data_IF_568891200430
#
_entry.id   IF_568891200430
#
_cell.length_a   1.000
_cell.length_b   1.000
_cell.length_c   1.000
_cell.angle_alpha   90.00
_cell.angle_beta   90.00
_cell.angle_gamma   90.00
#
_symmetry.space_group_name_H-M   'P 1'
#
loop_
_entity.id
_entity.type
_entity.pdbx_description
1 polymer ?
#
# COMPACT_ATOMS: atom_id res chain seq x y z
N UNK A 1 3.53 -23.15 62.03
CA UNK A 1 4.70 -22.90 61.30
C UNK A 1 3.91 -23.92 59.54
N UNK A 2 2.89 -24.76 60.13
CA UNK A 2 2.01 -25.27 58.34
C UNK A 2 1.38 -24.60 57.59
N UNK A 3 0.71 -23.84 58.41
CA UNK A 3 -0.26 -22.81 57.74
C UNK A 3 0.88 -21.50 57.11
N UNK A 4 1.66 -21.36 57.71
CA UNK A 4 2.48 -20.23 57.05
C UNK A 4 3.62 -21.18 55.65
N UNK A 5 3.71 -22.34 56.06
CA UNK A 5 4.25 -23.22 54.51
C UNK A 5 3.17 -23.00 53.97
N UNK A 6 1.98 -22.87 53.88
CA UNK A 6 0.55 -23.56 52.99
C UNK A 6 1.15 -22.58 52.07
N UNK A 7 0.43 -21.20 52.64
CA UNK A 7 -0.13 -19.65 52.38
C UNK A 7 1.29 -19.21 51.61
N UNK A 8 2.62 -20.16 51.61
CA UNK A 8 3.67 -19.69 50.56
C UNK A 8 3.79 -20.36 49.61
N UNK A 9 3.16 -21.75 49.38
CA UNK A 9 2.86 -22.75 48.18
C UNK A 9 2.41 -22.35 47.48
N UNK A 10 0.88 -21.83 48.18
CA UNK A 10 -0.18 -21.10 47.54
C UNK A 10 0.18 -19.53 46.22
N UNK A 11 0.71 -18.76 46.99
CA UNK A 11 1.13 -17.83 46.44
C UNK A 11 2.27 -18.21 45.29
N UNK A 12 3.51 -18.82 45.83
CA UNK A 12 4.55 -19.38 44.41
C UNK A 12 3.42 -19.69 43.31
N UNK A 13 2.84 -20.77 43.52
CA UNK A 13 1.78 -21.67 42.47
C UNK A 13 0.95 -20.54 41.91
N UNK A 14 0.31 -19.70 42.47
CA UNK A 14 -0.22 -18.28 41.83
C UNK A 14 0.22 -17.40 41.20
N UNK A 15 1.94 -17.16 41.72
CA UNK A 15 3.03 -16.50 40.47
C UNK A 15 3.01 -17.30 39.33
N UNK A 16 3.40 -18.54 39.66
CA UNK A 16 3.59 -19.62 38.19
C UNK A 16 3.10 -19.74 37.51
N UNK A 17 1.50 -19.93 38.11
CA UNK A 17 -0.12 -19.91 36.85
C UNK A 17 -0.07 -18.55 36.62
N UNK A 18 0.55 -17.30 37.03
CA UNK A 18 0.43 -16.21 36.46
C UNK A 18 1.62 -16.38 35.05
N UNK A 19 2.63 -16.35 35.75
CA UNK A 19 3.95 -16.14 34.34
C UNK A 19 3.70 -17.62 33.31
N UNK A 20 2.73 -18.96 33.73
CA UNK A 20 2.36 -19.87 32.59
C UNK A 20 1.29 -19.04 32.01
N UNK A 21 0.55 -18.10 32.37
CA UNK A 21 -0.57 -17.54 31.41
C UNK A 21 0.09 -16.69 30.62
N UNK A 22 1.15 -16.22 30.57
CA UNK A 22 1.69 -14.46 30.58
C UNK A 22 2.99 -15.42 29.26
N UNK A 23 3.08 -15.88 29.39
CA UNK A 23 3.99 -17.17 28.41
C UNK A 23 2.91 -17.65 27.24
N UNK A 24 1.78 -17.97 27.40
CA UNK A 24 1.36 -18.70 26.98
C UNK A 24 0.31 -17.50 25.70
N UNK A 25 0.38 -16.33 26.07
CA UNK A 25 -0.63 -15.60 25.77
C UNK A 25 0.25 -14.24 25.16
N UNK A 26 1.35 -14.32 25.46
CA UNK A 26 2.52 -13.38 24.30
C UNK A 26 2.48 -13.18 23.03
N UNK A 27 2.43 -12.77 22.33
CA UNK A 27 2.75 -13.18 20.47
C UNK A 27 3.82 -12.75 20.34
N UNK A 28 5.16 -12.64 20.71
CA UNK A 28 6.18 -12.87 20.35
C UNK A 28 6.79 -14.04 21.12
N UNK A 29 7.22 -15.01 20.62
CA UNK A 29 7.58 -16.63 20.64
C UNK A 29 9.20 -16.51 21.56
N UNK A 30 8.75 -17.20 22.55
CA UNK A 30 9.77 -17.12 23.26
C UNK A 30 10.40 -18.82 23.33
N UNK A 31 11.81 -19.37 23.16
CA UNK A 31 12.27 -20.33 23.47
C UNK A 31 13.85 -20.33 24.27
N UNK A 32 13.37 -21.30 25.14
CA UNK A 32 14.77 -21.20 26.10
C UNK A 32 15.38 -22.83 26.50
N UNK A 33 16.94 -22.63 26.44
CA UNK A 33 17.43 -23.75 26.07
C UNK A 33 18.28 -23.92 27.66
N UNK A 34 19.01 -25.04 28.05
CA UNK A 34 19.77 -24.87 29.06
C UNK A 34 21.59 -25.30 28.57
N UNK A 35 22.00 -24.66 29.52
CA UNK A 35 23.35 -24.99 29.41
C UNK A 35 24.37 -25.93 28.54
N UNK A 36 23.48 -27.43 28.21
CA UNK A 36 23.63 -28.33 27.44
C UNK A 36 23.10 -28.21 26.15
N UNK A 37 21.88 -27.13 25.85
CA UNK A 37 21.39 -26.90 24.47
C UNK A 37 20.17 -27.56 23.98
N UNK A 38 19.96 -28.57 25.47
CA UNK A 38 18.14 -28.80 25.28
C UNK A 38 17.41 -27.72 25.91
N UNK A 39 15.98 -27.93 25.08
CA UNK A 39 14.86 -27.10 25.09
C UNK A 39 14.78 -27.43 26.33
N UNK A 40 14.04 -26.18 26.99
CA UNK A 40 13.26 -26.00 28.18
C UNK A 40 12.08 -25.76 28.24
N UNK A 41 11.74 -24.70 27.13
CA UNK A 41 10.63 -24.23 27.06
C UNK A 41 10.36 -23.67 25.43
N UNK A 42 9.01 -23.26 24.89
CA UNK A 42 8.67 -23.04 23.83
C UNK A 42 7.49 -22.51 23.76
N UNK A 43 7.11 -21.71 23.74
CA UNK A 43 5.98 -21.00 23.59
C UNK A 43 5.25 -21.42 22.19
N UNK A 44 3.68 -21.00 22.68
CA UNK A 44 2.82 -21.29 21.24
C UNK A 44 3.11 -20.49 19.84
N UNK A 45 3.40 -19.11 20.41
CA UNK A 45 3.78 -18.08 19.72
C UNK A 45 5.39 -18.48 18.55
N UNK A 46 5.98 -18.86 19.79
CA UNK A 46 7.53 -19.60 18.81
C UNK A 46 7.20 -20.47 17.59
N UNK A 47 6.19 -21.60 18.51
CA UNK A 47 5.82 -22.44 17.42
C UNK A 47 5.28 -22.33 16.18
N UNK A 48 4.12 -21.40 16.12
CA UNK A 48 3.64 -20.31 15.05
C UNK A 48 4.89 -19.80 14.46
N UNK A 49 5.52 -18.65 14.59
CA UNK A 49 6.54 -18.37 14.39
C UNK A 49 7.41 -19.37 12.90
N UNK A 50 7.96 -20.23 14.14
CA UNK A 50 8.90 -21.25 13.28
C UNK A 50 8.02 -21.90 11.93
N UNK A 51 7.17 -22.43 12.38
CA UNK A 51 6.37 -23.26 11.59
C UNK A 51 6.96 -24.32 12.38
N UNK A 52 7.02 -25.20 13.52
CA UNK A 52 7.32 -25.90 13.67
C UNK A 52 6.77 -26.39 15.57
N UNK A 53 6.85 -27.88 15.63
CA UNK A 53 6.36 -28.22 16.97
C UNK A 53 7.69 -28.06 17.91
N UNK A 54 7.47 -27.93 19.15
CA UNK A 54 7.95 -27.77 20.80
C UNK A 54 9.67 -28.89 20.06
N UNK A 55 8.94 -29.96 19.82
CA UNK A 55 9.91 -31.25 19.56
C UNK A 55 10.89 -30.79 18.76
N UNK A 56 11.01 -30.03 17.74
CA UNK A 56 11.43 -29.81 16.47
C UNK A 56 12.55 -28.24 16.49
N UNK A 57 12.52 -27.66 17.87
CA UNK A 57 13.11 -26.71 17.54
C UNK A 57 14.51 -26.78 18.81
N UNK A 58 15.22 -27.29 17.59
CA UNK A 58 16.70 -28.08 18.05
C UNK A 58 17.75 -26.85 17.80
N UNK A 59 18.50 -26.17 18.64
CA UNK A 59 19.15 -24.82 19.00
C UNK A 59 20.36 -24.76 17.52
N UNK A 60 20.85 -25.47 17.11
CA UNK A 60 21.37 -26.12 16.47
C UNK A 60 21.40 -26.39 15.27
N UNK A 61 20.18 -26.72 14.88
CA UNK A 61 19.15 -26.73 13.22
C UNK A 61 18.84 -25.35 13.15
N UNK A 62 18.27 -24.50 14.03
CA UNK A 62 17.44 -22.98 13.62
C UNK A 62 18.39 -22.19 14.06
N UNK A 63 19.16 -21.96 14.82
CA UNK A 63 19.79 -20.90 15.39
C UNK A 63 21.74 -20.87 15.48
N UNK A 64 22.04 -21.82 15.38
CA UNK A 64 23.59 -22.08 15.34
C UNK A 64 24.02 -21.22 14.31
N UNK A 65 23.88 -21.37 13.25
CA UNK A 65 24.39 -20.32 11.66
C UNK A 65 23.97 -19.26 12.29
N UNK A 66 22.92 -18.04 13.22
CA UNK A 66 22.90 -17.23 13.18
C UNK A 66 23.76 -16.66 14.45
N UNK A 67 23.69 -17.34 15.41
CA UNK A 67 24.36 -17.13 16.33
C UNK A 67 24.85 -17.91 17.44
N UNK A 68 26.22 -18.89 17.39
CA UNK A 68 26.57 -19.91 18.20
C UNK A 68 26.34 -19.67 19.26
N UNK A 69 25.80 -21.44 19.91
CA UNK A 69 25.20 -21.24 21.11
C UNK A 69 26.19 -21.01 22.27
N UNK A 70 27.82 -21.62 21.49
CA UNK A 70 29.03 -21.21 22.99
C UNK A 70 28.98 -19.36 23.19
N UNK A 71 28.76 -18.80 22.40
CA UNK A 71 29.10 -17.36 22.15
C UNK A 71 27.57 -16.62 23.23
N UNK A 72 26.72 -17.02 22.86
CA UNK A 72 25.86 -16.60 23.95
C UNK A 72 25.69 -17.06 25.15
N UNK A 73 26.20 -18.46 25.25
CA UNK A 73 26.35 -18.59 26.94
C UNK A 73 27.43 -18.00 27.62
N UNK A 74 28.47 -17.23 26.81
CA UNK A 74 29.72 -16.72 27.31
C UNK A 74 29.48 -15.54 27.68
N UNK A 75 28.27 -14.53 27.21
CA UNK A 75 28.06 -13.42 27.17
C UNK A 75 27.47 -12.91 28.76
N UNK A 76 27.68 -11.58 29.22
CA UNK A 76 27.09 -10.96 30.23
C UNK A 76 25.80 -11.25 30.05
N UNK A 77 25.04 -11.23 31.33
CA UNK A 77 23.74 -11.03 31.89
C UNK A 77 22.68 -10.30 31.44
N UNK A 78 23.29 -8.68 31.33
CA UNK A 78 22.81 -7.65 30.71
C UNK A 78 22.82 -7.57 28.71
N UNK A 79 23.47 -8.45 28.48
CA UNK A 79 24.22 -8.40 26.81
C UNK A 79 23.05 -9.27 25.98
N UNK A 80 22.74 -8.84 24.63
CA UNK A 80 22.39 -9.96 23.94
C UNK A 80 22.77 -9.34 22.70
N UNK A 81 22.06 -10.30 21.68
CA UNK A 81 22.51 -10.36 20.40
C UNK A 81 21.45 -10.38 19.75
N UNK A 82 21.49 -9.49 18.35
CA UNK A 82 20.23 -9.60 17.53
C UNK A 82 20.63 -10.57 16.53
N UNK A 83 20.06 -10.96 15.87
CA UNK A 83 19.66 -12.43 14.50
C UNK A 83 18.57 -11.92 14.00
N UNK A 84 18.29 -12.36 12.75
CA UNK A 84 17.39 -12.08 12.06
C UNK A 84 17.14 -13.71 11.38
N UNK A 85 15.72 -14.08 11.61
CA UNK A 85 15.58 -15.58 10.38
C UNK A 85 13.94 -15.05 9.38
N UNK A 86 14.42 -15.76 8.19
CA UNK A 86 13.20 -15.71 7.33
C UNK A 86 12.73 -16.99 7.51
N UNK A 87 11.00 -17.72 7.86
CA UNK A 87 10.15 -18.65 7.97
C UNK A 87 9.45 -18.38 6.99
N UNK A 88 10.24 -18.89 5.68
CA UNK A 88 8.88 -18.91 4.50
C UNK A 88 8.55 -17.08 3.85
N UNK A 89 7.09 -16.73 4.10
CA UNK A 89 6.85 -15.32 4.10
C UNK A 89 7.16 -14.44 5.06
N UNK A 90 7.53 -14.83 6.35
CA UNK A 90 7.70 -14.34 7.63
C UNK A 90 8.98 -13.68 7.75
N UNK A 91 9.52 -12.24 8.03
CA UNK A 91 10.42 -12.08 8.83
C UNK A 91 10.65 -11.54 10.28
N UNK A 92 12.00 -12.45 10.76
CA UNK A 92 11.61 -12.90 12.26
C UNK A 92 12.71 -12.14 12.88
N UNK A 93 12.59 -11.26 13.97
CA UNK A 93 13.94 -10.32 14.21
C UNK A 93 14.05 -11.35 15.93
N UNK A 94 15.55 -11.76 16.26
CA UNK A 94 15.43 -12.64 17.19
C UNK A 94 16.52 -12.28 18.03
N UNK A 95 16.40 -11.81 19.12
CA UNK A 95 17.20 -11.54 20.41
C UNK A 95 17.36 -13.11 21.30
N UNK A 96 19.09 -13.26 21.31
CA UNK A 96 19.56 -14.14 22.03
C UNK A 96 20.53 -13.41 23.52
N UNK A 97 19.82 -14.35 24.34
CA UNK A 97 20.31 -13.72 25.67
C UNK A 97 20.72 -14.83 26.78
N UNK A 98 22.04 -14.35 27.26
CA UNK A 98 22.12 -15.65 27.90
C UNK A 98 21.26 -15.34 29.76
N UNK A 99 20.77 -16.35 30.20
CA UNK A 99 20.48 -16.54 31.26
C UNK A 99 21.12 -17.24 32.47
N UNK A 100 21.11 -17.58 33.66
CA UNK A 100 21.67 -18.38 34.16
C UNK A 100 20.57 -18.82 35.28
N UNK A 101 20.31 -19.86 36.31
CA UNK A 101 20.16 -20.19 37.25
C UNK A 101 21.19 -20.39 37.86
N UNK A 102 21.15 -20.46 39.21
CA UNK A 102 22.22 -20.58 40.60
C UNK A 102 23.13 -21.67 40.01
N UNK A 103 22.86 -22.91 39.35
CA UNK A 103 23.88 -24.11 38.99
C UNK A 103 23.94 -24.12 37.08
N UNK A 104 23.20 -23.78 36.33
CA UNK A 104 23.51 -23.89 34.91
C UNK A 104 22.98 -22.43 34.53
N UNK A 105 24.02 -22.07 33.37
CA UNK A 105 23.66 -21.30 32.76
C UNK A 105 22.71 -21.86 31.29
N UNK A 106 21.79 -20.94 30.76
CA UNK A 106 20.86 -20.94 29.45
C UNK A 106 21.05 -19.63 28.67
N UNK A 107 20.18 -20.50 27.26
CA UNK A 107 19.88 -19.21 26.59
C UNK A 107 18.56 -18.94 26.39
N UNK A 108 18.23 -17.76 26.12
CA UNK A 108 16.92 -17.61 26.35
C UNK A 108 16.91 -17.25 24.52
N UNK A 109 15.89 -17.20 23.38
CA UNK A 109 15.32 -16.59 22.66
C UNK A 109 14.52 -16.41 22.44
N UNK A 110 14.23 -14.41 22.14
CA UNK A 110 13.11 -13.90 21.42
C UNK A 110 12.76 -13.70 20.75
N UNK A 111 11.88 -14.18 19.73
CA UNK A 111 11.60 -14.18 18.40
C UNK A 111 10.08 -13.14 18.07
N UNK A 112 10.67 -12.15 17.09
CA UNK A 112 9.83 -11.24 17.09
C UNK A 112 9.00 -10.75 15.73
N UNK A 113 7.94 -11.10 15.21
CA UNK A 113 7.45 -10.97 13.86
C UNK A 113 7.36 -9.65 13.67
N UNK A 114 8.28 -9.36 12.39
CA UNK A 114 8.96 -8.27 12.03
C UNK A 114 7.99 -7.93 10.32
N UNK A 115 7.42 -8.91 9.92
CA UNK A 115 6.58 -9.06 8.81
C UNK A 115 5.94 -7.35 7.83
N UNK A 116 5.25 -7.19 8.90
CA UNK A 116 4.11 -6.16 8.11
C UNK A 116 5.00 -4.78 8.78
N UNK A 117 5.99 -4.86 9.12
CA UNK A 117 6.88 -3.74 9.65
C UNK A 117 7.81 -3.62 8.25
N UNK A 118 8.29 -4.81 8.36
CA UNK A 118 9.31 -4.34 7.01
C UNK A 118 8.74 -4.32 6.18
N UNK A 119 8.10 -4.90 5.42
CA UNK A 119 6.76 -4.54 3.89
C UNK A 119 6.55 -3.31 4.08
N UNK A 120 6.13 -2.60 4.91
CA UNK A 120 5.77 -1.24 4.94
C UNK A 120 7.25 -0.15 4.68
N UNK A 121 8.52 -0.74 5.56
CA UNK A 121 9.62 -0.31 5.19
C UNK A 121 9.91 -0.24 3.96
N UNK A 122 10.02 -1.23 3.15
CA UNK A 122 10.41 -1.53 1.79
C UNK A 122 9.65 -0.95 1.06
N UNK A 123 8.12 -0.88 1.05
CA UNK A 123 7.22 0.00 0.41
C UNK A 123 7.46 1.36 0.36
N UNK A 124 7.94 2.14 1.62
CA UNK A 124 8.45 3.45 1.79
C UNK A 124 9.79 3.55 1.01
N UNK A 125 11.14 3.26 1.10
CA UNK A 125 11.93 2.34 0.25
C UNK A 125 11.56 2.81 -1.05
N UNK A 126 10.85 1.90 -1.78
CA UNK A 126 10.43 1.94 -2.82
C UNK A 126 9.44 3.02 -3.65
N UNK A 127 9.09 3.47 -2.54
CA UNK A 127 8.28 4.77 -3.27
C UNK A 127 8.92 6.06 -2.94
N UNK A 128 10.08 6.03 -1.96
CA UNK A 128 11.26 7.18 -2.47
C UNK A 128 12.14 7.31 -3.77
N UNK A 129 12.11 6.01 -4.04
CA UNK A 129 13.16 5.50 -4.88
C UNK A 129 12.14 5.84 -6.50
N UNK A 130 10.90 5.15 -6.32
CA UNK A 130 10.20 5.54 -7.86
C UNK A 130 9.82 7.24 -8.19
N UNK A 131 9.72 7.69 -6.82
CA UNK A 131 9.59 9.45 -6.93
C UNK A 131 11.13 10.15 -7.17
N UNK A 132 11.92 9.77 -7.21
CA UNK A 132 13.20 9.89 -7.51
C UNK A 132 13.42 9.73 -8.80
N UNK A 133 13.28 8.49 -9.57
CA UNK A 133 13.06 8.68 -10.72
C UNK A 133 11.82 9.28 -11.67
N UNK A 134 10.75 9.34 -11.67
CA UNK A 134 9.40 9.42 -12.16
C UNK A 134 10.24 11.48 -11.98
N UNK A 135 10.55 11.88 -11.51
CA UNK A 135 11.38 13.13 -10.83
C UNK A 135 12.65 13.87 -12.06
N UNK A 136 13.62 12.89 -12.02
CA UNK A 136 14.38 12.91 -12.24
C UNK A 136 14.60 12.57 -14.28
N UNK A 137 14.04 12.28 -15.15
CA UNK A 137 13.46 11.78 -16.21
C UNK A 137 12.79 13.46 -16.70
N UNK A 138 11.69 14.16 -16.38
CA UNK A 138 11.63 15.02 -16.79
C UNK A 138 12.64 16.39 -16.50
N UNK A 139 13.13 16.56 -15.61
CA UNK A 139 13.83 17.11 -15.26
C UNK A 139 15.34 16.94 -16.40
N UNK A 140 15.76 15.80 -16.79
CA UNK A 140 16.58 15.68 -17.54
C UNK A 140 16.42 15.95 -18.85
N UNK A 141 15.25 15.80 -19.90
CA UNK A 141 14.44 16.42 -20.41
C UNK A 141 14.44 17.62 -20.93
N UNK A 142 14.21 18.21 -19.79
CA UNK A 142 14.02 19.70 -19.95
C UNK A 142 15.15 20.48 -19.82
N UNK A 143 16.39 20.04 -19.26
CA UNK A 143 17.59 20.61 -19.14
C UNK A 143 18.46 20.47 -20.59
N UNK A 144 18.00 19.14 -21.13
CA UNK A 144 18.46 19.00 -22.53
C UNK A 144 17.85 19.31 -23.72
N UNK A 145 16.96 19.71 -23.50
CA UNK A 145 16.22 20.48 -24.87
C UNK A 145 16.61 21.86 -24.46
N UNK A 146 16.57 22.47 -23.13
CA UNK A 146 16.95 24.35 -23.09
C UNK A 146 18.49 24.39 -23.01
N UNK A 147 19.44 23.36 -22.52
CA UNK A 147 20.78 23.68 -23.31
C UNK A 147 21.04 23.46 -24.89
N UNK A 148 20.32 22.25 -25.79
CA UNK A 148 20.03 22.62 -27.02
C UNK A 148 19.72 23.85 -28.00
N UNK A 149 18.60 24.43 -27.03
CA UNK A 149 17.94 25.65 -27.45
C UNK A 149 19.36 26.88 -27.45
N UNK A 150 19.92 26.92 -26.19
CA UNK A 150 21.05 27.62 -25.83
C UNK A 150 22.05 27.14 -26.90
N UNK A 151 22.59 26.43 -27.07
CA UNK A 151 23.55 25.79 -27.41
C UNK A 151 24.06 26.47 -29.33
N UNK A 152 22.62 26.09 -29.78
CA UNK A 152 22.19 26.18 -31.16
C UNK A 152 21.76 27.95 -31.64
N UNK A 153 21.25 28.68 -30.68
CA UNK A 153 21.31 29.66 -30.84
C UNK A 153 20.52 29.99 -32.07
N UNK A 154 20.99 31.05 -33.06
CA UNK A 154 20.15 31.20 -34.46
C UNK A 154 20.20 30.43 -35.39
N UNK A 155 21.25 29.40 -34.97
CA UNK A 155 21.05 28.29 -35.83
C UNK A 155 20.09 26.89 -35.98
N UNK A 156 18.93 27.44 -35.15
CA UNK A 156 17.66 26.67 -34.81
C UNK A 156 16.83 27.42 -35.54
N UNK A 157 15.91 26.43 -36.62
CA UNK A 157 14.98 26.93 -37.10
C UNK A 157 13.99 27.29 -35.92
N UNK A 158 12.92 28.48 -36.29
CA UNK A 158 11.95 28.65 -35.13
C UNK A 158 10.89 27.77 -35.07
N UNK A 159 10.93 26.58 -36.04
CA UNK A 159 9.68 25.41 -35.73
C UNK A 159 10.58 24.41 -34.65
N UNK A 160 11.43 24.07 -35.07
CA UNK A 160 12.32 23.23 -34.13
C UNK A 160 12.74 23.97 -32.82
N UNK A 161 12.67 25.31 -32.90
CA UNK A 161 12.74 25.50 -31.46
C UNK A 161 11.24 25.59 -30.65
N UNK A 162 10.38 25.76 -31.25
CA UNK A 162 9.27 25.90 -30.82
C UNK A 162 8.69 24.47 -30.43
N UNK A 163 9.05 23.63 -31.32
CA UNK A 163 9.01 21.78 -30.90
C UNK A 163 9.55 21.42 -29.45
N UNK A 164 10.81 21.82 -29.26
CA UNK A 164 11.31 22.15 -27.75
C UNK A 164 11.30 22.88 -26.55
N UNK A 165 10.46 24.06 -27.30
CA UNK A 165 10.20 24.34 -25.75
C UNK A 165 8.47 23.75 -25.52
N UNK A 166 7.75 23.25 -26.75
CA UNK A 166 6.70 22.50 -26.25
C UNK A 166 6.78 21.38 -25.54
N UNK A 167 8.01 20.67 -25.86
CA UNK A 167 8.79 19.42 -25.04
C UNK A 167 9.16 19.92 -23.68
N UNK A 168 9.57 20.91 -23.01
CA UNK A 168 10.09 21.48 -21.97
C UNK A 168 8.35 21.94 -21.21
N UNK A 169 7.66 22.76 -21.99
CA UNK A 169 6.35 23.16 -21.05
C UNK A 169 5.83 21.77 -20.81
N UNK A 170 5.36 20.74 -21.66
CA UNK A 170 4.81 19.60 -21.47
C UNK A 170 5.61 18.59 -20.23
N UNK A 171 7.13 18.42 -20.06
CA UNK A 171 7.61 17.78 -18.92
C UNK A 171 7.59 18.50 -18.13
N UNK A 172 7.36 20.33 -17.74
CA UNK A 172 7.10 20.68 -16.86
C UNK A 172 5.70 20.68 -15.94
N UNK A 173 5.07 20.66 -16.68
CA UNK A 173 3.27 20.46 -16.37
C UNK A 173 3.34 18.84 -15.82
N UNK A 174 3.85 17.56 -16.48
CA UNK A 174 4.36 16.65 -15.90
C UNK A 174 4.37 16.39 -14.59
N UNK A 175 5.63 17.16 -14.26
CA UNK A 175 6.20 17.32 -13.00
C UNK A 175 5.92 17.91 -12.15
N UNK A 176 4.91 18.97 -12.60
CA UNK A 176 3.48 19.85 -11.39
C UNK A 176 2.63 18.88 -11.16
N UNK A 177 2.07 18.05 -12.19
CA UNK A 177 1.16 16.39 -12.05
C UNK A 177 1.61 15.84 -10.96
N UNK A 178 2.61 15.40 -10.97
CA UNK A 178 3.70 14.52 -10.36
C UNK A 178 3.78 15.21 -8.36
N UNK A 179 4.32 16.29 -8.61
CA UNK A 179 4.31 17.04 -7.05
C UNK A 179 2.51 17.06 -6.69
N UNK A 180 2.16 17.24 -7.73
CA UNK A 180 0.20 17.47 -6.94
C UNK A 180 -0.45 16.33 -6.34
N UNK A 181 0.38 14.72 -6.78
CA UNK A 181 -0.30 13.57 -7.10
C UNK A 181 0.08 13.15 -5.56
N UNK A 182 1.45 13.74 -5.25
CA UNK A 182 2.40 13.35 -4.31
C UNK A 182 1.83 13.92 -2.88
N UNK A 183 1.64 15.44 -2.64
CA UNK A 183 1.16 15.86 -1.84
C UNK A 183 -0.56 15.54 -1.56
N UNK A 184 -1.48 15.36 -2.28
CA UNK A 184 -2.73 14.28 -2.44
C UNK A 184 -2.11 13.10 -1.45
N UNK A 185 -1.75 11.93 -1.72
CA UNK A 185 -1.19 10.65 -1.22
C UNK A 185 -1.01 11.44 0.40
N UNK A 186 0.50 12.42 0.33
CA UNK A 186 0.66 12.66 1.72
C UNK A 186 -0.05 12.93 2.47
N UNK A 187 -1.21 14.00 2.22
CA UNK A 187 -2.42 14.07 2.91
C UNK A 187 -3.34 13.17 3.12
N UNK A 188 -3.51 12.65 2.12
CA UNK A 188 -4.19 11.29 2.76
C UNK A 188 -3.82 10.43 3.39
N UNK A 189 -2.38 9.96 3.36
CA UNK A 189 -1.38 9.05 4.56
C UNK A 189 -1.27 9.56 5.90
N UNK A 190 -0.78 10.64 5.77
CA UNK A 190 -1.13 11.51 6.89
C UNK A 190 -2.66 11.38 8.16
N UNK A 191 -3.76 10.76 7.52
CA UNK A 191 -4.83 11.10 8.25
C UNK A 191 -5.36 12.56 8.47
N UNK A 192 -4.55 13.97 8.17
CA UNK A 192 -5.14 15.09 8.49
C UNK A 192 -5.83 15.61 7.01
N UNK A 193 -5.96 15.30 5.91
CA UNK A 193 -6.87 15.42 4.99
C UNK A 193 -8.63 15.66 5.88
N UNK A 194 -8.87 16.80 6.41
CA UNK A 194 -10.01 16.90 6.61
C UNK A 194 -10.93 16.63 5.35
N UNK A 195 -11.95 15.66 5.16
CA UNK A 195 -12.76 15.51 4.01
C UNK A 195 -14.16 16.43 4.46
N UNK A 196 -14.10 17.07 3.33
CA UNK A 196 -15.32 17.70 2.64
C UNK A 196 -16.75 17.16 2.95
N UNK A 197 -17.56 16.33 3.94
CA UNK A 197 -18.45 15.39 3.99
C UNK A 197 -19.54 16.09 3.44
N UNK A 198 -20.16 16.15 2.84
CA UNK A 198 -21.86 16.80 2.30
C UNK A 198 -22.12 16.32 1.22
N UNK A 199 -23.87 16.13 1.43
CA UNK A 199 -24.76 15.80 0.34
C UNK A 199 -24.94 16.45 -0.98
N UNK A 200 -24.60 15.62 -1.63
CA UNK A 200 -24.70 15.88 -3.42
C UNK A 200 -25.50 14.87 -4.40
N UNK A 201 -25.71 15.57 -5.53
CA UNK A 201 -26.41 14.28 -6.17
C UNK A 201 -25.10 13.68 -7.01
N UNK A 202 -24.85 12.26 -6.81
CA UNK A 202 -24.03 11.67 -7.39
C UNK A 202 -24.51 11.98 -9.68
N UNK A 203 -25.37 12.09 -9.95
CA UNK A 203 -25.43 12.68 -11.03
C UNK A 203 -24.66 13.67 -11.75
N UNK A 204 -24.65 14.91 -10.60
CA UNK A 204 -23.95 15.76 -10.52
C UNK A 204 -22.70 15.85 -11.04
N UNK A 205 -21.95 14.94 -9.95
CA UNK A 205 -20.66 15.02 -10.23
C UNK A 205 -20.52 13.78 -11.50
N UNK A 206 -20.89 13.20 -11.61
CA UNK A 206 -20.92 12.78 -13.05
C UNK A 206 -20.75 13.67 -14.46
N UNK A 207 -21.86 14.31 -14.26
CA UNK A 207 -22.04 15.04 -15.41
C UNK A 207 -20.72 16.02 -15.46
N UNK A 208 -20.16 16.50 -14.17
CA UNK A 208 -19.21 17.61 -14.23
C UNK A 208 -17.80 16.68 -14.66
N UNK A 209 -17.97 15.69 -14.56
CA UNK A 209 -16.40 15.10 -15.16
C UNK A 209 -16.67 14.59 -16.75
N UNK A 210 -17.39 13.92 -16.80
CA UNK A 210 -17.66 14.01 -18.18
C UNK A 210 -17.56 15.69 -19.04
N UNK A 211 -18.26 16.28 -18.97
CA UNK A 211 -17.64 17.66 -19.22
C UNK A 211 -16.29 17.89 -19.07
N UNK A 212 -15.86 18.01 -18.44
CA UNK A 212 -14.57 17.99 -18.06
C UNK A 212 -13.06 17.32 -19.25
N UNK A 213 -14.15 16.20 -19.63
CA UNK A 213 -13.02 15.33 -20.71
C UNK A 213 -13.93 15.03 -21.88
N UNK A 214 -14.60 16.09 -22.29
CA UNK A 214 -15.79 16.01 -23.85
C UNK A 214 -14.30 16.30 -24.55
N UNK A 215 -13.48 17.60 -24.28
CA UNK A 215 -12.91 17.89 -25.17
C UNK A 215 -11.76 16.99 -25.70
N UNK A 216 -11.20 16.64 -24.49
CA UNK A 216 -9.87 15.71 -24.84
C UNK A 216 -10.62 14.02 -25.59
N UNK A 217 -11.69 13.71 -25.22
CA UNK A 217 -12.22 12.55 -26.19
C UNK A 217 -12.49 12.68 -27.67
N UNK A 218 -13.26 14.24 -27.64
CA UNK A 218 -12.87 14.61 -29.08
C UNK A 218 -11.24 14.55 -29.92
N UNK A 219 -10.62 15.05 -29.03
CA UNK A 219 -9.18 15.49 -29.62
C UNK A 219 -8.80 14.21 -30.01
N UNK A 220 -8.60 12.91 -29.47
CA UNK A 220 -8.35 11.34 -29.65
C UNK A 220 -9.92 10.52 -30.68
N UNK A 221 -10.76 12.00 -31.09
CA UNK A 221 -11.99 11.45 -31.82
C UNK A 221 -12.76 10.06 -31.19
N UNK A 222 -12.77 9.59 -29.91
CA UNK A 222 -13.49 9.07 -28.91
C UNK A 222 -14.90 9.06 -29.43
N UNK A 223 -15.78 8.32 -29.08
CA UNK A 223 -16.77 8.13 -28.88
C UNK A 223 -17.61 8.28 -27.66
N UNK A 224 -17.80 9.28 -26.91
CA UNK A 224 -17.94 9.39 -25.42
C UNK A 224 -19.32 9.19 -25.07
N UNK A 225 -19.85 7.97 -24.65
CA UNK A 225 -21.68 7.48 -24.48
C UNK A 225 -21.75 7.73 -22.99
N UNK A 226 -22.93 8.25 -22.74
CA UNK A 226 -23.17 7.72 -20.81
C UNK A 226 -24.67 7.42 -20.76
N UNK A 227 -24.71 6.59 -20.22
CA UNK A 227 -26.32 5.94 -19.61
C UNK A 227 -26.40 5.46 -18.69
N UNK A 228 -27.33 6.42 -17.65
CA UNK A 228 -27.65 6.74 -16.14
C UNK A 228 -28.59 8.01 -16.15
N UNK A 229 -29.69 7.50 -15.38
CA UNK A 229 -31.03 8.34 -14.92
C UNK A 229 -30.27 9.44 -13.78
N UNK A 230 -31.26 10.40 -14.28
CA UNK A 230 -30.54 11.46 -14.09
C UNK A 230 -30.74 11.80 -12.02
N UNK A 231 -32.39 10.86 -11.57
CA UNK A 231 -32.46 10.89 -10.27
C UNK A 231 -31.55 9.49 -9.59
N UNK A 232 -30.34 9.62 -9.77
CA UNK A 232 -29.84 8.44 -8.73
C UNK A 232 -29.68 9.69 -7.57
N UNK A 233 -29.69 8.68 -6.45
CA UNK A 233 -29.95 9.14 -4.65
C UNK A 233 -28.70 10.12 -4.45
N UNK A 234 -28.58 11.06 -3.40
CA UNK A 234 -27.78 12.09 -3.37
C UNK A 234 -27.06 11.45 -2.19
N UNK A 235 -26.09 11.21 -2.32
CA UNK A 235 -24.69 10.74 -1.11
C UNK A 235 -23.65 11.67 -0.36
N UNK A 236 -23.44 10.84 0.59
CA UNK A 236 -23.22 11.92 1.48
C UNK A 236 -21.44 11.50 1.62
N UNK A 237 -20.70 12.24 1.27
CA UNK A 237 -18.72 12.27 0.63
C UNK A 237 -18.61 13.56 0.77
N UNK A 238 -17.22 13.99 -0.05
CA UNK A 238 -15.98 14.82 0.07
C UNK A 238 -16.40 14.75 -2.01
N UNK A 239 -17.58 15.65 -2.51
CA UNK A 239 -17.57 16.04 -4.04
C UNK A 239 -16.80 15.79 -4.60
N UNK A 240 -15.50 17.20 -4.08
CA UNK A 240 -14.25 17.50 -5.01
C UNK A 240 -13.32 16.09 -4.87
N UNK A 241 -13.01 15.07 -4.01
CA UNK A 241 -12.26 13.86 -4.06
C UNK A 241 -12.96 13.18 -4.75
N UNK A 242 -14.86 12.33 -4.83
CA UNK A 242 -15.14 11.66 -5.51
C UNK A 242 -15.44 11.97 -6.75
N UNK A 243 -15.37 13.54 -7.32
CA UNK A 243 -15.07 13.72 -8.65
C UNK A 243 -13.18 13.60 -9.20
N UNK A 244 -12.46 13.70 -8.08
CA UNK A 244 -10.91 13.30 -8.76
C UNK A 244 -10.58 11.88 -9.32
N UNK A 245 -11.66 11.12 -8.03
CA UNK A 245 -11.69 9.71 -8.95
C UNK A 245 -12.41 9.36 -10.54
N UNK A 246 -13.80 9.81 -9.93
CA UNK A 246 -13.82 9.72 -11.46
C UNK A 246 -13.36 10.39 -12.67
N UNK A 247 -12.58 11.41 -12.50
CA UNK A 247 -11.76 11.66 -13.50
C UNK A 247 -10.54 10.96 -13.63
N UNK A 248 -9.83 10.28 -12.72
CA UNK A 248 -8.65 9.85 -12.80
C UNK A 248 -9.26 7.99 -13.41
N UNK A 249 -10.27 8.12 -13.44
CA UNK A 249 -10.54 6.92 -14.14
C UNK A 249 -11.08 7.07 -15.63
N UNK A 250 -11.62 8.22 -15.77
CA UNK A 250 -12.22 8.42 -17.15
C UNK A 250 -11.20 9.16 -18.21
N UNK A 251 -10.21 9.28 -17.43
CA UNK A 251 -8.94 10.03 -18.48
C UNK A 251 -8.27 8.85 -18.55
N UNK A 252 -8.05 7.70 -17.35
CA UNK A 252 -7.43 6.72 -17.84
C UNK A 252 -8.21 6.16 -19.65
N UNK A 253 -9.29 5.83 -19.45
CA UNK A 253 -10.15 5.75 -19.91
C UNK A 253 -9.85 5.87 -21.73
N UNK A 254 -9.44 7.39 -21.64
CA UNK A 254 -9.25 8.07 -23.04
C UNK A 254 -8.07 8.05 -23.97
N UNK A 255 -6.72 8.24 -22.37
CA UNK A 255 -5.36 7.73 -22.70
C UNK A 255 -5.10 6.37 -23.70
N UNK A 256 -5.52 5.20 -22.71
CA UNK A 256 -5.81 3.96 -23.18
C UNK A 256 -6.26 3.16 -24.08
N UNK A 257 -7.35 4.08 -24.63
CA UNK A 257 -7.84 3.73 -26.17
C UNK A 257 -7.36 3.97 -27.31
N UNK A 258 -7.25 3.56 -28.28
CA UNK A 258 -6.86 4.28 -29.08
C UNK A 258 -7.88 5.25 -30.13
N UNK A 259 -7.16 6.02 -30.99
CA UNK A 259 -7.72 6.83 -31.72
C UNK A 259 -9.02 6.26 -32.05
N UNK A 260 -10.55 7.26 -32.06
CA UNK A 260 -11.81 6.36 -32.63
C UNK A 260 -12.19 5.49 -32.11
N UNK A 261 -11.84 4.90 -30.69
CA UNK A 261 -12.35 4.01 -30.02
C UNK A 261 -13.59 4.09 -29.12
N UNK A 262 -14.52 3.65 -28.59
CA UNK A 262 -15.59 3.94 -27.41
C UNK A 262 -15.63 3.64 -25.94
N UNK A 263 -15.86 4.84 -25.32
CA UNK A 263 -15.32 4.94 -24.16
C UNK A 263 -17.17 4.80 -23.21
N UNK A 264 -17.38 4.13 -22.53
CA UNK A 264 -19.07 4.37 -22.15
C UNK A 264 -19.32 4.46 -20.53
N UNK A 265 -20.17 5.13 -19.77
CA UNK A 265 -20.00 5.49 -18.74
C UNK A 265 -22.05 5.34 -18.39
N UNK A 266 -21.40 4.03 -17.53
CA UNK A 266 -22.92 3.84 -16.81
C UNK A 266 -22.82 4.28 -15.21
N UNK A 267 -24.39 4.71 -14.93
CA UNK A 267 -24.57 4.96 -13.45
C UNK A 267 -25.42 4.11 -13.37
N UNK A 268 -25.53 3.96 -11.48
CA UNK A 268 -26.69 3.25 -11.20
C UNK A 268 -26.77 3.58 -9.81
N UNK A 269 -28.25 2.80 -8.74
CA UNK A 269 -27.73 2.83 -7.52
C UNK A 269 -28.54 1.09 -7.24
N UNK A 270 -27.92 0.52 -6.16
CA UNK A 270 -28.40 -0.95 -5.78
C UNK A 270 -27.91 -1.02 -4.15
N UNK A 271 -29.74 -1.38 -3.61
CA UNK A 271 -29.90 -1.01 -1.93
C UNK A 271 -29.15 0.09 -1.65
N UNK A 272 -28.35 -0.12 -0.77
CA UNK A 272 -27.42 1.80 -0.05
C UNK A 272 -26.30 1.58 -0.90
N UNK A 273 -26.14 1.82 -1.43
CA UNK A 273 -24.89 1.88 -3.03
C UNK A 273 -25.26 2.61 -3.90
N UNK A 274 -24.25 3.40 -4.33
CA UNK A 274 -24.30 3.92 -5.86
C UNK A 274 -23.03 3.17 -6.64
N UNK A 275 -23.34 3.09 -8.04
CA UNK A 275 -22.05 2.96 -8.74
C UNK A 275 -21.59 3.78 -9.88
N UNK A 276 -20.71 3.83 -10.53
CA UNK A 276 -20.63 3.94 -11.63
C UNK A 276 -19.04 3.34 -12.31
N UNK A 277 -19.50 2.81 -13.72
CA UNK A 277 -18.87 1.98 -14.35
C UNK A 277 -18.05 2.78 -15.85
N UNK A 278 -17.01 2.65 -15.99
CA UNK A 278 -16.21 3.19 -16.99
C UNK A 278 -15.72 1.90 -17.94
N UNK A 279 -16.17 1.92 -19.07
CA UNK A 279 -16.04 0.91 -19.79
C UNK A 279 -15.54 1.48 -21.44
N UNK A 280 -14.21 0.95 -21.69
CA UNK A 280 -13.00 0.96 -23.08
C UNK A 280 -13.00 0.31 -23.74
N UNK A 281 -13.34 0.22 -24.77
CA UNK A 281 -12.55 -0.71 -26.22
C UNK A 281 -11.22 -0.50 -26.39
N UNK A 282 -10.40 -0.24 -25.38
CA UNK A 282 -8.83 -0.18 -25.40
C UNK A 282 -8.20 -1.14 -25.13
N UNK A 283 -6.50 -1.08 -25.32
CA UNK A 283 -5.60 -2.02 -25.19
C UNK A 283 -6.07 -2.95 -24.07
N UNK A 284 -6.52 -3.16 -23.11
CA UNK A 284 -6.98 -4.11 -21.90
C UNK A 284 -5.57 -3.73 -20.94
N UNK A 285 -6.37 -4.66 -19.59
CA UNK A 285 -4.80 -4.50 -19.09
C UNK A 285 -4.98 -6.61 -18.75
N UNK A 286 -3.57 -6.97 -18.84
CA UNK A 286 -2.98 -8.32 -19.22
C UNK A 286 -3.83 -8.99 -17.15
N UNK A 287 -3.81 -10.43 -17.64
CA UNK A 287 -4.10 -11.01 -15.99
C UNK A 287 -3.23 -10.88 -14.86
N UNK A 288 -2.22 -10.80 -15.50
CA UNK A 288 -0.98 -11.10 -14.27
C UNK A 288 -1.06 -9.37 -14.04
N UNK A 289 -1.25 -8.37 -14.77
CA UNK A 289 -1.48 -7.16 -13.98
C UNK A 289 -2.71 -6.49 -13.25
N UNK A 290 -3.97 -7.24 -13.08
CA UNK A 290 -5.09 -6.90 -13.22
C UNK A 290 -5.14 -6.30 -11.83
N UNK A 291 -4.09 -7.00 -10.40
CA UNK A 291 -4.12 -7.12 -9.08
C UNK A 291 -3.61 -5.47 -8.88
N UNK A 292 -2.55 -5.46 -9.78
CA UNK A 292 -1.34 -4.88 -9.22
C UNK A 292 -1.17 -2.89 -9.53
N UNK A 293 -2.51 -3.38 -10.61
CA UNK A 293 -2.57 -1.87 -11.63
C UNK A 293 -3.10 -0.44 -10.24
N UNK A 294 -3.28 -1.29 -9.12
CA UNK A 294 -4.10 -0.20 -8.33
C UNK A 294 -2.55 0.43 -6.82
N UNK A 295 -1.87 -0.25 -7.25
CA UNK A 295 -0.26 -0.05 -6.45
C UNK A 295 0.13 1.06 -7.15
N UNK A 296 1.11 2.02 -6.35
CA UNK A 296 1.55 3.44 -6.22
C UNK A 296 2.53 2.62 -7.38
N UNK A 297 2.53 3.94 -8.59
CA UNK A 297 3.60 4.42 -9.76
C UNK A 297 3.95 2.65 -10.29
N UNK A 298 2.63 1.55 -10.32
CA UNK A 298 2.80 0.87 -10.91
C UNK A 298 1.80 1.21 -12.42
N UNK A 299 2.52 0.94 -13.58
CA UNK A 299 2.37 0.79 -14.92
C UNK A 299 2.75 -0.52 -15.83
N UNK A 300 1.92 -1.40 -16.78
CA UNK A 300 1.67 -2.31 -16.92
C UNK A 300 3.30 -2.11 -18.06
N UNK A 301 3.09 -1.15 -18.73
CA UNK A 301 4.14 -0.98 -20.01
C UNK A 301 4.78 0.86 -19.65
N UNK A 302 5.74 0.45 -18.97
CA UNK A 302 6.95 2.05 -18.63
C UNK A 302 7.37 2.53 -19.89
N UNK A 303 7.13 1.90 -21.12
CA UNK A 303 7.90 2.72 -22.06
C UNK A 303 6.52 3.69 -23.08
N UNK A 304 5.73 2.56 -22.78
CA UNK A 304 4.28 3.41 -23.63
C UNK A 304 3.95 4.69 -23.25
N UNK A 305 3.94 4.42 -21.72
CA UNK A 305 3.32 5.26 -20.78
C UNK A 305 4.04 6.34 -20.52
N UNK A 306 5.27 6.38 -20.69
CA UNK A 306 6.01 7.76 -20.40
C UNK A 306 5.39 8.69 -21.50
N UNK A 307 5.14 8.29 -22.76
CA UNK A 307 4.66 9.08 -24.30
C UNK A 307 3.31 9.45 -23.69
N UNK A 308 2.47 8.72 -22.95
CA UNK A 308 1.33 9.40 -22.82
C UNK A 308 1.09 10.19 -21.14
N UNK A 309 2.23 10.51 -20.82
CA UNK A 309 2.16 11.10 -19.63
C UNK A 309 1.94 10.94 -17.77
N UNK A 310 1.71 9.63 -17.87
CA UNK A 310 1.16 9.03 -17.17
C UNK A 310 1.85 8.96 -15.55
N UNK A 311 2.05 9.17 -14.26
CA UNK A 311 2.25 8.91 -13.51
C UNK A 311 2.49 7.51 -12.50
N UNK A 312 1.53 6.97 -12.58
CA UNK A 312 1.24 5.67 -11.89
C UNK A 312 0.67 6.04 -10.67
N UNK A 313 -0.26 6.59 -10.60
CA UNK A 313 -0.49 7.44 -9.13
C UNK A 313 -1.61 7.19 -8.86
N UNK A 314 -2.32 7.95 -10.21
CA UNK A 314 -4.14 8.12 -10.19
C UNK A 314 -4.85 7.18 -9.45
N UNK A 315 -4.77 5.85 -10.04
CA UNK A 315 -5.99 4.59 -9.71
C UNK A 315 -5.02 4.63 -8.19
N UNK A 316 -4.23 4.71 -7.48
CA UNK A 316 -3.64 4.29 -6.10
C UNK A 316 -4.40 5.90 -5.17
N UNK A 317 -4.33 6.80 -5.86
CA UNK A 317 -5.31 7.84 -5.53
C UNK A 317 -6.52 7.48 -5.46
N UNK A 318 -7.15 7.17 -6.59
CA UNK A 318 -8.51 6.95 -6.71
C UNK A 318 -8.53 5.93 -5.71
N UNK A 319 -8.14 4.88 -5.30
CA UNK A 319 -8.04 3.50 -4.48
C UNK A 319 -8.00 4.25 -2.35
N UNK A 320 -7.31 5.10 -2.50
CA UNK A 320 -7.25 5.77 -1.21
C UNK A 320 -8.09 6.48 -0.98
N UNK A 321 -8.78 7.26 -1.53
CA UNK A 321 -9.93 8.30 -1.81
C UNK A 321 -11.26 7.48 -1.75
N UNK A 322 -11.21 6.61 -2.35
CA UNK A 322 -13.14 5.27 -2.22
C UNK A 322 -13.00 5.15 -1.29
N UNK A 323 -11.89 4.45 -0.69
CA UNK A 323 -11.43 3.53 0.66
C UNK A 323 -12.12 4.42 1.75
N UNK A 324 -12.00 5.79 2.19
CA UNK A 324 -12.07 6.77 2.98
C UNK A 324 -13.41 6.86 2.73
N UNK A 325 -14.23 7.05 1.71
CA UNK A 325 -15.35 6.35 1.78
C UNK A 325 -16.21 5.58 1.76
N UNK A 326 -15.37 4.74 2.66
CA UNK A 326 -15.97 3.64 2.37
C UNK A 326 -16.74 2.69 1.48
N UNK A 327 -16.45 2.67 -0.05
CA UNK A 327 -16.56 2.58 -1.23
C UNK A 327 -15.09 1.25 -1.79
N UNK A 328 -15.88 0.80 -2.81
CA UNK A 328 -14.80 -0.14 -3.54
C UNK A 328 -14.08 0.75 -5.17
N UNK A 329 -13.14 0.09 -5.85
CA UNK A 329 -12.81 0.37 -7.02
C UNK A 329 -12.41 -0.37 -7.33
N UNK A 330 -12.79 -1.20 -8.62
CA UNK A 330 -12.21 -2.73 -9.03
C UNK A 330 -12.49 -2.68 -10.59
N UNK A 331 -11.80 -3.30 -11.03
CA UNK A 331 -12.04 -4.22 -12.10
C UNK A 331 -13.22 -5.40 -12.41
N UNK A 332 -13.95 -5.14 -13.48
CA UNK A 332 -15.21 -6.10 -14.07
C UNK A 332 -14.46 -6.17 -15.20
N UNK A 333 -14.71 -8.20 -14.74
CA UNK A 333 -14.63 -8.74 -16.44
C UNK A 333 -15.55 -8.40 -17.11
N UNK A 334 -15.50 -8.24 -18.35
CA UNK A 334 -16.40 -8.29 -18.93
C UNK A 334 -15.71 -8.97 -20.81
N UNK A 335 -16.79 -9.84 -21.32
CA UNK A 335 -16.18 -10.10 -22.46
C UNK A 335 -15.62 -9.33 -23.67
N UNK A 336 -14.74 -8.97 -24.25
CA UNK A 336 -14.40 -8.38 -25.36
C UNK A 336 -13.19 -7.81 -24.74
N UNK A 337 -12.68 -6.62 -25.74
CA UNK A 337 -11.44 -6.23 -25.95
C UNK A 337 -11.67 -4.54 -24.59
N UNK A 338 -10.47 -4.52 -24.32
CA UNK A 338 -10.46 -3.08 -23.40
C UNK A 338 -10.57 -3.25 -22.04
N UNK A 339 -11.07 -2.18 -21.17
CA UNK A 339 -11.40 -2.27 -19.58
C UNK A 339 -12.73 -1.70 -19.24
N UNK A 340 -12.97 -1.85 -18.14
CA UNK A 340 -14.35 -1.83 -17.34
C UNK A 340 -13.68 -2.04 -15.81
N UNK A 341 -13.89 -0.84 -15.52
CA UNK A 341 -13.52 -0.13 -14.12
C UNK A 341 -14.98 0.32 -13.26
N UNK A 342 -15.30 -0.10 -11.98
CA UNK A 342 -16.16 0.17 -11.28
C UNK A 342 -16.11 0.55 -10.18
N UNK A 343 -16.82 1.70 -9.79
CA UNK A 343 -16.52 2.78 -8.95
C UNK A 343 -17.96 2.50 -8.05
N UNK A 344 -17.40 2.23 -6.57
CA UNK A 344 -18.91 2.00 -5.56
C UNK A 344 -18.96 2.24 -4.66
N UNK A 345 -20.28 3.29 -4.09
CA UNK A 345 -19.74 4.28 -2.92
C UNK A 345 -21.31 3.89 -1.74
N UNK A 346 -21.03 4.00 -0.82
CA UNK A 346 -22.36 4.03 -0.05
C UNK A 346 -22.85 5.46 0.36
N UNK A 347 -24.55 5.59 -0.23
CA UNK A 347 -25.29 6.40 -0.28
C UNK A 347 -24.78 7.26 1.25
N UNK A 348 -24.72 6.53 2.17
CA UNK A 348 -24.65 6.72 3.87
C UNK A 348 -23.38 6.36 3.95
N UNK A 349 -22.49 7.47 4.72
CA UNK A 349 -21.78 7.43 5.54
C UNK A 349 -21.65 6.77 6.72
N UNK A 350 -20.84 5.12 6.94
CA UNK A 350 -21.19 4.90 8.47
C UNK A 350 -21.10 5.58 9.40
N UNK A 351 -21.87 5.94 10.16
CA UNK A 351 -21.42 7.05 11.16
C UNK A 351 -20.53 6.44 12.12
N UNK A 352 -19.19 7.25 11.93
CA UNK A 352 -17.98 6.48 12.72
C UNK A 352 -18.24 6.85 14.37
N UNK A 353 -18.05 5.10 14.42
CA UNK A 353 -18.21 4.80 16.56
C UNK A 353 -17.23 6.05 16.98
N UNK A 354 -17.62 7.10 17.54
CA UNK A 354 -16.90 7.30 19.11
C UNK A 354 -15.84 6.16 19.35
N UNK A 355 -14.94 6.54 19.24
CA UNK A 355 -13.86 6.24 20.05
C UNK A 355 -14.46 5.70 21.81
N UNK A 356 -15.26 4.27 21.98
CA UNK A 356 -15.21 4.52 23.88
C UNK A 356 -13.91 4.11 24.38
N UNK A 357 -13.17 4.83 24.08
CA UNK A 357 -12.38 5.30 25.44
C UNK A 357 -12.84 5.55 26.87
N UNK A 358 -13.63 4.14 27.40
CA UNK A 358 -12.99 4.37 28.99
C UNK A 358 -12.46 3.20 29.81
#
# INVERSE_FOLDING_TARGET
MASVLHSTLEAVENERNKLDTLFLHMSDGVVAYDGSGKLIHCNPAACELLGRTADECVYSELFESICPFSHVITMQRSDYVEGELTVGERSVELYFAPFSDEESGGVLIVLHDVTEQRKTEERRKEFVANVSHELRTPLTNVRSYAETIREAGDDLSRETENDFLDVVISETDRMTHIVQDLLTLSRLDSGRSEMNMARFPFSAAIDSVLRSTELEARRHKHELTHDYTENLPLIMGDRGRIEQVMLNVLSNAVKYTPDGGHIRVTAGSEGETVWMEVADDGIGIPEADRSRIFERFYRVDKARSRESGGTGLGLSIATEIVQRHHGSLTLVDRPGPGTTVRLELPITQPIGGEDSHE
#
